data_IF_107714283382
#
_entry.id   IF_107714283382
#
_cell.length_a   1.000
_cell.length_b   1.000
_cell.length_c   1.000
_cell.angle_alpha   90.00
_cell.angle_beta   90.00
_cell.angle_gamma   90.00
#
_symmetry.space_group_name_H-M   'P 1'
#
loop_
_entity.id
_entity.type
_entity.pdbx_description
1 polymer ?
#
# COMPACT_ATOMS: atom_id res chain seq x y z
N UNK A 1 -2.70 -5.91 -12.37
CA UNK A 1 -1.88 -6.12 -13.62
C UNK A 1 -1.27 -7.66 -12.74
N UNK A 2 -1.76 -8.68 -13.40
CA UNK A 2 -0.92 -9.97 -12.89
C UNK A 2 0.38 -10.12 -12.81
N UNK A 3 1.09 -9.87 -11.90
CA UNK A 3 2.65 -9.93 -12.02
C UNK A 3 3.02 -11.46 -12.12
N UNK A 4 2.58 -12.46 -12.15
CA UNK A 4 3.32 -13.63 -12.33
C UNK A 4 2.76 -13.85 -13.76
N UNK A 5 2.12 -13.59 -14.49
CA UNK A 5 1.71 -13.86 -15.75
C UNK A 5 2.52 -12.88 -16.87
N UNK A 6 3.25 -11.94 -15.78
CA UNK A 6 4.29 -10.85 -16.91
C UNK A 6 5.45 -11.52 -16.44
N UNK A 7 6.05 -11.30 -15.59
CA UNK A 7 7.42 -11.95 -14.65
C UNK A 7 7.81 -13.38 -14.38
N UNK A 8 6.63 -14.31 -14.65
CA UNK A 8 6.83 -15.83 -14.19
C UNK A 8 7.01 -15.73 -12.60
N UNK A 9 7.70 -16.62 -12.11
CA UNK A 9 7.94 -16.65 -10.58
C UNK A 9 8.44 -15.71 -9.97
N UNK A 10 8.88 -14.79 -10.52
CA UNK A 10 9.58 -13.80 -9.80
C UNK A 10 8.45 -12.70 -9.51
N UNK A 11 7.25 -12.79 -10.35
CA UNK A 11 6.07 -12.01 -9.90
C UNK A 11 5.04 -12.99 -9.21
N UNK A 12 5.69 -13.84 -8.68
CA UNK A 12 4.49 -14.45 -7.82
C UNK A 12 4.26 -14.28 -6.07
N UNK A 13 3.35 -13.96 -6.04
CA UNK A 13 2.70 -13.42 -4.85
C UNK A 13 3.18 -12.13 -4.46
N UNK A 14 3.96 -10.90 -5.54
CA UNK A 14 4.98 -9.94 -5.22
C UNK A 14 3.62 -8.88 -4.59
N UNK A 15 3.86 -8.38 -3.94
CA UNK A 15 3.03 -7.39 -3.30
C UNK A 15 3.87 -6.20 -2.56
N UNK A 16 3.14 -5.04 -2.17
CA UNK A 16 4.09 -4.37 -1.25
C UNK A 16 2.86 -3.95 -0.28
N UNK A 17 3.98 -3.29 0.79
CA UNK A 17 3.21 -3.28 1.96
C UNK A 17 2.91 -1.70 1.97
N UNK A 18 1.93 -1.20 2.78
CA UNK A 18 1.83 0.28 2.98
C UNK A 18 1.09 0.68 4.29
N UNK A 19 1.44 1.65 5.39
CA UNK A 19 1.15 2.04 6.08
C UNK A 19 0.05 3.15 6.43
N UNK A 20 -1.16 2.38 6.95
CA UNK A 20 -2.46 3.29 6.87
C UNK A 20 -2.66 4.31 7.59
N UNK A 21 -1.39 5.11 8.37
CA UNK A 21 -1.38 6.38 9.03
C UNK A 21 0.28 6.65 8.44
N UNK A 22 0.29 7.33 7.89
CA UNK A 22 1.35 8.18 7.45
C UNK A 22 2.58 8.04 8.89
N UNK A 23 3.63 7.65 8.65
CA UNK A 23 4.83 7.16 9.41
C UNK A 23 5.19 8.85 10.10
N UNK A 24 5.38 10.06 9.15
CA UNK A 24 5.31 11.28 9.32
C UNK A 24 4.60 11.87 10.46
N UNK A 25 3.30 11.27 10.16
CA UNK A 25 1.68 11.73 11.40
C UNK A 25 2.02 11.33 12.97
N UNK A 26 2.56 10.26 12.87
CA UNK A 26 2.81 9.43 14.26
C UNK A 26 3.38 10.15 15.11
N UNK A 27 4.51 11.27 15.23
CA UNK A 27 5.07 12.10 16.06
C UNK A 27 5.73 11.75 17.01
N UNK A 28 5.82 10.05 17.44
CA UNK A 28 5.92 9.42 18.55
C UNK A 28 7.00 7.91 18.13
N UNK A 29 7.66 7.16 18.19
CA UNK A 29 8.43 5.94 18.07
C UNK A 29 7.27 5.03 18.94
N UNK A 30 6.69 4.42 17.87
CA UNK A 30 5.86 3.18 18.37
C UNK A 30 6.50 1.98 17.84
N UNK A 31 5.81 0.82 18.38
CA UNK A 31 6.03 -0.44 17.31
C UNK A 31 4.85 -0.93 16.82
N UNK A 32 5.85 -1.02 15.65
CA UNK A 32 4.54 -1.32 14.37
C UNK A 32 3.81 -2.95 14.66
N UNK A 33 2.39 -2.20 14.38
CA UNK A 33 1.77 -3.73 14.33
C UNK A 33 1.89 -4.27 12.88
N UNK A 34 2.18 -5.46 12.98
CA UNK A 34 2.10 -5.36 10.63
C UNK A 34 0.33 -5.86 10.86
N UNK A 35 -0.52 -6.28 11.39
CA UNK A 35 -2.10 -6.40 11.38
C UNK A 35 -2.93 -5.19 11.33
N UNK A 36 -2.95 -4.09 11.85
CA UNK A 36 -3.30 -2.97 12.76
C UNK A 36 -2.75 -2.00 12.16
N UNK A 37 -1.74 -1.95 11.66
CA UNK A 37 -0.90 -0.81 10.81
C UNK A 37 -0.88 -0.49 9.38
N UNK A 38 -0.20 -1.94 9.32
CA UNK A 38 0.08 -1.88 7.72
C UNK A 38 -1.11 -2.66 7.17
N UNK A 39 -1.36 -2.83 5.54
CA UNK A 39 -2.09 -3.49 4.49
C UNK A 39 -1.21 -3.58 3.35
N UNK A 40 -1.72 -4.83 2.89
CA UNK A 40 -0.79 -5.42 1.73
C UNK A 40 -1.46 -4.44 0.12
N UNK A 41 -0.64 -3.98 -0.57
CA UNK A 41 -1.30 -3.30 -1.79
C UNK A 41 -0.36 -3.22 -3.18
N UNK A 42 -0.81 -3.76 -4.16
CA UNK A 42 0.33 -4.01 -5.09
C UNK A 42 0.56 -2.48 -5.60
N UNK A 43 2.24 -3.11 -6.28
CA UNK A 43 2.80 -1.47 -6.27
C UNK A 43 2.38 -0.60 -7.43
N UNK A 44 0.95 -0.75 -8.09
CA UNK A 44 0.17 0.29 -8.88
C UNK A 44 -0.56 1.03 -7.98
N UNK A 45 -1.02 0.62 -6.94
CA UNK A 45 -2.11 0.98 -5.98
C UNK A 45 -1.13 1.86 -4.69
N UNK A 46 -0.34 0.97 -4.35
CA UNK A 46 1.16 2.08 -3.22
C UNK A 46 1.59 3.32 -3.94
N UNK A 47 1.75 3.27 -5.60
CA UNK A 47 2.30 4.38 -5.99
C UNK A 47 0.53 5.48 -5.76
N UNK A 48 -0.37 4.88 -6.15
CA UNK A 48 -1.49 6.42 -6.17
C UNK A 48 -1.77 6.36 -4.55
N UNK A 49 -1.47 5.67 -4.00
CA UNK A 49 -2.08 6.13 -2.08
C UNK A 49 -0.50 7.44 -2.05
N UNK A 50 0.25 7.18 -2.48
CA UNK A 50 1.63 8.48 -2.36
C UNK A 50 1.36 9.37 -3.36
N UNK A 51 0.84 9.72 -3.85
CA UNK A 51 0.61 10.89 -5.04
C UNK A 51 0.16 12.18 -4.38
N UNK A 52 -0.47 12.14 -3.23
CA UNK A 52 -1.13 13.25 -2.63
C UNK A 52 -0.20 13.58 -0.86
N UNK A 53 0.20 14.57 -0.57
CA UNK A 53 1.32 14.53 0.43
C UNK A 53 0.58 14.31 1.71
N UNK A 54 -0.46 13.93 2.13
CA UNK A 54 -1.66 13.62 2.74
C UNK A 54 -2.43 12.30 2.89
N UNK A 55 -1.98 11.47 1.92
CA UNK A 55 -2.68 10.48 1.66
C UNK A 55 -4.05 10.08 0.92
N UNK A 56 -4.44 9.89 -0.26
CA UNK A 56 -5.53 9.17 -0.66
C UNK A 56 -6.11 8.02 -0.05
N UNK A 57 -6.66 8.00 0.85
CA UNK A 57 -6.81 6.59 2.16
C UNK A 57 -7.47 5.36 0.83
N UNK A 58 -7.00 4.37 1.55
CA UNK A 58 -7.54 2.95 0.71
C UNK A 58 -8.70 2.79 0.27
N UNK A 59 -9.50 3.20 0.87
CA UNK A 59 -11.28 3.61 0.81
C UNK A 59 -11.44 4.43 -0.60
N UNK A 60 -10.77 5.66 0.03
CA UNK A 60 -11.15 6.68 -1.54
C UNK A 60 -10.42 5.76 -2.85
N UNK A 61 -9.32 5.40 -2.83
CA UNK A 61 -8.28 4.81 -3.95
C UNK A 61 -9.49 3.44 -4.37
N UNK A 62 -10.16 2.71 -3.50
CA UNK A 62 -11.19 1.75 -4.02
C UNK A 62 -12.17 2.40 -4.94
N UNK A 63 -12.54 3.94 -4.19
CA UNK A 63 -13.93 4.16 -5.13
C UNK A 63 -13.50 4.57 -6.59
N UNK A 64 -12.42 4.89 -6.69
CA UNK A 64 -11.60 5.53 -7.91
C UNK A 64 -11.26 4.12 -9.29
N UNK A 65 -11.16 2.64 -8.61
CA UNK A 65 -11.07 1.34 -8.79
C UNK A 65 -12.53 1.23 -9.06
N UNK A 66 -12.99 1.03 -10.90
CA UNK A 66 -14.49 0.56 -11.19
C UNK A 66 -13.78 -1.10 -10.98
#
# INVERSE_FOLDING_TARGET
MDFEKRYGSRGAGFIHVHHKVAVAKRGQRHKVDPVGDLIPVCPNCHAMLHTLDDGLTVEALKMLLQ
#
